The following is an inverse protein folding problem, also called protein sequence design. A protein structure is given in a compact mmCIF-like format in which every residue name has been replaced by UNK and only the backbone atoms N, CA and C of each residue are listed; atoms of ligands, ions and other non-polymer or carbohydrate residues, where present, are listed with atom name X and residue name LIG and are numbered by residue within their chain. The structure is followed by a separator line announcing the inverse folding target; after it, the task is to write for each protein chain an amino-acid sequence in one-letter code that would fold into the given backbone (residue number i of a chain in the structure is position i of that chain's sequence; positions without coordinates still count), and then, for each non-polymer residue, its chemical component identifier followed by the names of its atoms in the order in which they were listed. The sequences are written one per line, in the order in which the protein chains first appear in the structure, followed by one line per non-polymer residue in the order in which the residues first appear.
data_IF_938343218652
#
_entry.id   IF_938343218652
#
_cell.length_a   1.000
_cell.length_b   1.000
_cell.length_c   1.000
_cell.angle_alpha   90.00
_cell.angle_beta   90.00
_cell.angle_gamma   90.00
#
_symmetry.space_group_name_H-M   'P 1'
#
loop_
_entity.id
_entity.type
_entity.pdbx_description
1 polymer ?
#
# COMPACT_ATOMS: atom_id res chain seq x y z
N UNK A 1 18.69 -11.59 -32.39
CA UNK A 1 17.52 -11.91 -32.51
C UNK A 1 16.31 -11.86 -30.98
N UNK A 2 16.76 -9.94 -31.20
CA UNK A 2 16.15 -9.81 -29.56
C UNK A 2 15.44 -8.20 -29.97
N UNK A 3 14.41 -8.77 -30.08
CA UNK A 3 13.02 -7.49 -30.05
C UNK A 3 11.81 -7.50 -29.77
N UNK A 4 11.60 -9.29 -29.83
CA UNK A 4 10.16 -9.43 -28.68
C UNK A 4 10.84 -10.28 -27.63
N UNK A 5 11.67 -10.57 -26.93
CA UNK A 5 11.89 -10.35 -25.50
C UNK A 5 11.78 -9.32 -24.90
N UNK A 6 11.97 -7.92 -25.46
CA UNK A 6 12.10 -6.76 -24.68
C UNK A 6 10.30 -6.15 -24.84
N UNK A 7 9.89 -6.73 -25.89
CA UNK A 7 8.20 -6.48 -25.81
C UNK A 7 7.51 -7.11 -24.51
N UNK A 8 8.25 -8.26 -24.90
CA UNK A 8 6.71 -9.36 -23.53
C UNK A 8 7.37 -8.90 -22.35
N UNK A 9 9.03 -8.20 -21.86
CA UNK A 9 9.26 -8.35 -20.48
C UNK A 9 8.67 -6.51 -20.20
N UNK A 10 8.55 -5.83 -21.44
CA UNK A 10 8.00 -4.56 -20.78
C UNK A 10 6.41 -4.96 -20.94
N UNK A 11 5.81 -5.94 -21.75
CA UNK A 11 4.36 -6.03 -21.61
C UNK A 11 3.79 -6.41 -20.31
N UNK A 12 4.64 -7.48 -19.65
CA UNK A 12 3.72 -8.38 -18.66
C UNK A 12 3.63 -7.30 -17.25
N UNK A 13 4.42 -6.46 -16.88
CA UNK A 13 4.43 -5.56 -16.23
C UNK A 13 3.12 -4.40 -16.30
N UNK A 14 3.11 -3.91 -17.57
CA UNK A 14 2.34 -3.12 -18.06
C UNK A 14 0.90 -3.99 -17.75
N UNK A 15 0.73 -4.78 -18.87
CA UNK A 15 -0.73 -6.13 -18.29
C UNK A 15 -0.60 -6.39 -17.24
N UNK A 16 0.08 -6.38 -16.08
CA UNK A 16 -0.58 -6.74 -14.71
C UNK A 16 -0.45 -5.19 -13.76
N UNK A 17 -0.44 -3.93 -14.75
CA UNK A 17 -0.45 -2.55 -14.02
C UNK A 17 -2.01 -2.75 -14.66
N UNK A 18 -1.98 -2.80 -16.33
CA UNK A 18 -3.58 -2.02 -16.54
C UNK A 18 -4.59 -3.24 -15.57
N UNK A 19 -4.83 -4.31 -15.70
CA UNK A 19 -5.46 -5.34 -14.94
C UNK A 19 -5.50 -5.20 -13.44
N UNK A 20 -3.80 -4.41 -12.77
CA UNK A 20 -4.32 -4.04 -11.25
C UNK A 20 -5.45 -3.11 -11.47
N UNK A 21 -5.60 -1.94 -12.30
CA UNK A 21 -5.76 -0.41 -12.58
C UNK A 21 -7.45 -0.86 -12.37
N UNK A 22 -7.73 -2.16 -12.51
CA UNK A 22 -9.33 -2.71 -13.34
C UNK A 22 -10.04 -3.38 -11.84
N UNK A 23 -9.24 -3.73 -11.13
CA UNK A 23 -9.19 -4.63 -9.93
C UNK A 23 -9.11 -4.05 -8.62
N UNK A 24 -8.68 -2.58 -8.71
CA UNK A 24 -8.13 -1.46 -7.24
C UNK A 24 -9.36 -1.02 -7.57
N UNK A 25 -9.66 -0.28 -9.20
CA UNK A 25 -10.84 0.71 -9.29
C UNK A 25 -12.10 0.63 -8.17
N UNK A 26 -12.47 -0.86 -7.46
CA UNK A 26 -13.55 -0.94 -6.98
C UNK A 26 -13.05 -0.53 -4.96
N UNK A 27 -12.15 -0.82 -4.86
CA UNK A 27 -10.96 0.18 -3.94
C UNK A 27 -10.78 1.22 -3.45
N UNK A 28 -10.46 1.94 -4.36
CA UNK A 28 -10.93 3.46 -4.53
C UNK A 28 -12.12 4.13 -4.35
N UNK A 29 -13.11 3.35 -4.59
CA UNK A 29 -14.74 3.61 -4.13
C UNK A 29 -15.23 3.45 -3.21
N UNK A 30 -14.53 3.20 -2.14
CA UNK A 30 -14.65 2.13 -0.93
C UNK A 30 -13.78 3.44 -0.21
N UNK A 31 -14.89 4.42 0.60
CA UNK A 31 -14.03 5.09 2.00
C UNK A 31 -14.28 3.61 2.57
N UNK A 32 -13.52 3.69 3.55
CA UNK A 32 -14.21 3.14 4.90
C UNK A 32 -15.08 3.57 5.43
N UNK A 33 -15.82 3.36 4.94
CA UNK A 33 -17.40 3.47 6.01
C UNK A 33 -16.85 2.91 6.99
N UNK A 34 -16.59 2.81 8.23
CA UNK A 34 -17.19 2.46 9.52
C UNK A 34 -18.67 2.24 9.50
N UNK A 35 -18.83 1.30 9.47
CA UNK A 35 -20.52 1.09 9.76
C UNK A 35 -20.53 1.26 11.55
N UNK A 36 -20.31 2.82 11.31
CA UNK A 36 -20.99 3.11 12.72
C UNK A 36 -22.45 3.75 11.89
N UNK A 37 -23.40 3.42 12.34
CA UNK A 37 -25.12 3.57 11.80
C UNK A 37 -24.96 4.30 12.65
N UNK A 38 -24.58 5.80 12.41
CA UNK A 38 -25.00 6.71 13.28
C UNK A 38 -26.83 7.25 13.65
N UNK A 39 -26.67 6.43 14.37
CA UNK A 39 -28.27 6.99 14.73
C UNK A 39 -28.54 8.53 15.20
N UNK A 40 -28.53 9.52 14.19
CA UNK A 40 -28.66 10.60 14.31
C UNK A 40 -27.21 11.21 15.19
N UNK A 41 -26.15 10.78 15.19
CA UNK A 41 -25.15 10.75 15.72
C UNK A 41 -24.27 11.99 14.64
N UNK A 42 -24.52 11.68 13.81
CA UNK A 42 -23.85 13.10 12.77
C UNK A 42 -24.50 14.17 12.67
N UNK A 43 -26.08 13.96 13.19
CA UNK A 43 -27.01 15.10 12.98
C UNK A 43 -26.77 16.09 14.44
N UNK A 44 -26.27 15.56 15.03
CA UNK A 44 -26.15 16.32 16.76
C UNK A 44 -25.07 16.78 16.79
N UNK A 45 -23.84 15.90 15.92
CA UNK A 45 -22.59 16.78 15.59
C UNK A 45 -22.34 18.05 15.17
N UNK A 46 -23.10 17.72 13.89
CA UNK A 46 -23.71 19.26 13.47
C UNK A 46 -24.22 20.30 13.59
N UNK A 47 -25.25 20.03 14.11
CA UNK A 47 -26.08 21.28 15.19
C UNK A 47 -24.73 21.67 16.68
N UNK A 48 -24.47 20.83 17.11
CA UNK A 48 -23.12 21.07 18.15
C UNK A 48 -22.31 22.43 17.27
N UNK A 49 -21.69 22.04 15.99
CA UNK A 49 -20.70 22.55 15.41
C UNK A 49 -19.68 22.07 16.03
N UNK A 50 -19.66 20.75 16.44
CA UNK A 50 -18.04 19.95 17.02
C UNK A 50 -18.07 19.15 15.50
N UNK A 51 -17.90 19.43 14.46
CA UNK A 51 -17.27 18.96 12.99
C UNK A 51 -15.75 19.00 13.10
N UNK A 52 -14.73 18.94 14.21
CA UNK A 52 -13.71 18.66 14.19
C UNK A 52 -12.94 17.65 13.50
N UNK A 53 -12.58 18.32 11.52
CA UNK A 53 -11.80 18.02 10.89
C UNK A 53 -12.12 16.57 10.25
N UNK A 54 -13.35 15.48 10.76
CA UNK A 54 -13.58 14.34 9.26
C UNK A 54 -13.17 14.31 8.13
N UNK A 55 -12.94 15.93 7.99
CA UNK A 55 -12.62 16.06 6.04
C UNK A 55 -11.68 15.74 5.45
N UNK A 56 -10.62 16.63 6.57
CA UNK A 56 -9.24 17.02 5.75
C UNK A 56 -8.28 15.54 6.92
N UNK A 57 -8.92 14.93 7.84
CA UNK A 57 -7.89 13.67 7.91
C UNK A 57 -8.55 12.00 7.14
N UNK A 58 -9.77 12.19 7.09
CA UNK A 58 -10.06 11.44 5.72
C UNK A 58 -9.31 11.09 4.14
N UNK A 59 -9.23 12.58 3.92
CA UNK A 59 -8.45 12.69 2.61
C UNK A 59 -7.30 12.43 2.75
N UNK A 60 -6.55 13.04 4.14
CA UNK A 60 -4.92 12.84 4.13
C UNK A 60 -5.22 11.15 3.97
N UNK A 61 -5.84 10.53 5.08
CA UNK A 61 -6.03 8.98 5.22
C UNK A 61 -6.43 8.15 3.80
N UNK A 62 -7.04 8.68 3.37
CA UNK A 62 -7.20 8.39 1.74
C UNK A 62 -5.80 8.39 0.80
N UNK A 63 -5.61 9.61 1.02
CA UNK A 63 -4.30 9.84 -0.20
C UNK A 63 -3.06 8.99 0.70
N UNK A 64 -2.26 9.00 1.82
CA UNK A 64 -1.73 7.91 2.26
C UNK A 64 -2.16 6.35 1.96
N UNK A 65 -2.97 5.97 2.25
CA UNK A 65 -3.58 4.42 1.80
C UNK A 65 -3.52 4.46 0.16
N UNK A 66 -3.76 5.24 -0.69
CA UNK A 66 -3.44 5.26 -2.11
C UNK A 66 -2.11 5.07 -2.65
N UNK A 67 -0.97 6.11 -1.69
CA UNK A 67 0.25 5.79 -2.43
C UNK A 67 1.32 5.00 -1.39
N UNK A 68 0.78 4.43 -0.58
CA UNK A 68 1.24 2.84 0.39
C UNK A 68 0.79 1.91 -0.44
N UNK A 69 -0.29 1.64 -1.37
CA UNK A 69 -0.95 0.66 -1.61
C UNK A 69 0.12 0.76 -3.61
N UNK A 70 -0.22 1.71 -4.56
CA UNK A 70 0.86 1.73 -5.21
C UNK A 70 2.27 1.09 -4.69
N UNK A 71 3.07 2.06 -4.06
CA UNK A 71 4.41 1.66 -3.11
C UNK A 71 4.49 -0.02 -3.65
N UNK A 72 3.46 -0.58 -2.45
CA UNK A 72 3.87 -2.12 -2.15
C UNK A 72 3.53 -2.84 -3.35
N UNK A 73 3.03 -2.05 -4.86
CA UNK A 73 2.90 -2.93 -6.43
C UNK A 73 4.15 -2.93 -6.59
N UNK A 74 4.92 -1.61 -6.89
CA UNK A 74 6.38 -1.11 -7.34
C UNK A 74 7.08 -2.45 -6.49
N UNK A 75 7.07 -2.44 -5.62
CA UNK A 75 8.14 -3.20 -4.50
C UNK A 75 7.62 -4.56 -5.08
N UNK A 76 6.60 -5.06 -4.78
CA UNK A 76 6.03 -6.72 -5.66
C UNK A 76 7.06 -6.67 -6.76
N UNK A 77 7.23 -5.61 -8.11
CA UNK A 77 7.48 -5.94 -9.60
C UNK A 77 9.08 -6.09 -9.48
N UNK A 78 9.62 -4.87 -8.65
CA UNK A 78 11.38 -4.80 -8.23
C UNK A 78 11.62 -6.78 -7.95
N UNK A 79 10.83 -7.16 -7.20
CA UNK A 79 11.30 -8.42 -6.72
C UNK A 79 10.98 -9.51 -8.04
N UNK A 80 9.82 -9.59 -8.91
CA UNK A 80 10.11 -9.94 -10.26
C UNK A 80 10.90 -9.82 -11.10
N UNK A 81 11.31 -8.99 -10.97
CA UNK A 81 12.47 -8.08 -12.29
C UNK A 81 13.56 -8.53 -11.40
N UNK A 82 13.81 -8.73 -10.11
CA UNK A 82 15.55 -9.55 -9.95
C UNK A 82 15.42 -10.56 -10.52
N UNK A 83 14.08 -11.40 -9.91
CA UNK A 83 13.75 -12.83 -9.98
C UNK A 83 14.57 -13.12 -11.66
N UNK A 84 13.86 -12.57 -12.98
CA UNK A 84 14.00 -13.19 -14.11
C UNK A 84 15.70 -13.17 -14.28
N UNK A 85 16.39 -11.96 -13.62
CA UNK A 85 17.81 -12.20 -13.90
C UNK A 85 18.81 -13.01 -12.87
N UNK A 86 17.79 -13.65 -11.98
CA UNK A 86 18.60 -14.51 -11.06
C UNK A 86 18.46 -15.73 -11.94
N UNK A 87 17.33 -15.83 -12.37
CA UNK A 87 16.59 -16.99 -13.02
C UNK A 87 17.82 -17.85 -14.43
N UNK A 88 18.07 -16.21 -15.03
CA UNK A 88 18.88 -16.16 -16.88
C UNK A 88 20.21 -15.93 -16.13
N UNK A 89 20.82 -16.12 -15.04
CA UNK A 89 21.97 -15.80 -15.08
C UNK A 89 22.92 -16.83 -15.50
N UNK A 90 22.76 -18.14 -15.78
CA UNK A 90 23.62 -19.26 -16.52
C UNK A 90 24.89 -19.53 -15.90
N UNK A 91 25.08 -19.51 -14.61
CA UNK A 91 25.99 -19.92 -13.38
C UNK A 91 26.93 -18.63 -13.43
N UNK A 92 27.07 -17.31 -14.05
CA UNK A 92 27.54 -15.62 -13.95
C UNK A 92 27.12 -15.59 -12.31
N UNK A 93 28.00 -15.47 -11.42
CA UNK A 93 28.21 -15.02 -10.10
C UNK A 93 27.76 -13.53 -9.92
N UNK A 94 28.58 -12.81 -10.91
CA UNK A 94 28.28 -11.48 -10.87
C UNK A 94 27.04 -11.43 -11.12
N UNK A 95 25.71 -11.68 -11.49
CA UNK A 95 24.43 -11.99 -11.69
C UNK A 95 23.54 -12.44 -11.08
N UNK A 96 24.31 -13.66 -10.54
CA UNK A 96 23.43 -14.04 -8.97
C UNK A 96 23.39 -13.13 -8.06
N UNK A 97 24.94 -12.48 -7.77
CA UNK A 97 25.01 -11.54 -6.54
C UNK A 97 24.33 -10.70 -6.51
N UNK A 98 24.22 -9.78 -8.13
CA UNK A 98 23.41 -8.45 -8.23
C UNK A 98 22.17 -8.64 -7.89
N UNK A 99 21.72 -9.64 -8.73
CA UNK A 99 20.03 -10.55 -8.23
C UNK A 99 19.66 -10.69 -7.09
N UNK A 100 20.34 -11.44 -5.85
CA UNK A 100 20.55 -11.22 -4.53
C UNK A 100 20.45 -10.17 -3.99
N UNK A 101 21.12 -9.54 -4.20
CA UNK A 101 21.31 -7.82 -3.67
C UNK A 101 19.85 -6.95 -3.85
N UNK A 102 19.60 -6.96 -5.19
CA UNK A 102 18.27 -6.56 -5.12
C UNK A 102 16.91 -7.20 -4.62
N UNK A 103 16.75 -8.45 -4.66
CA UNK A 103 15.77 -8.50 -4.00
C UNK A 103 15.82 -8.39 -2.39
N UNK A 104 16.78 -8.48 -1.62
CA UNK A 104 17.42 -8.44 -0.27
C UNK A 104 16.83 -6.72 -0.23
N UNK A 105 17.66 -5.62 -0.93
CA UNK A 105 16.91 -4.26 -0.98
C UNK A 105 15.74 -4.13 -1.24
N UNK A 106 15.08 -4.46 -2.20
CA UNK A 106 13.32 -4.72 -2.11
C UNK A 106 12.64 -5.54 -0.80
N UNK A 107 12.89 -6.19 -0.54
CA UNK A 107 12.56 -6.56 0.70
C UNK A 107 12.68 -5.76 1.80
N UNK A 108 13.64 -5.44 2.38
CA UNK A 108 14.00 -4.57 3.44
C UNK A 108 13.17 -3.04 3.59
N UNK A 109 13.13 -2.77 2.02
CA UNK A 109 12.09 -1.52 1.38
C UNK A 109 10.21 -1.78 2.24
N UNK A 110 10.01 -2.93 1.11
CA UNK A 110 8.84 -3.27 2.18
C UNK A 110 8.51 -3.77 3.55
N UNK A 111 9.70 -4.34 4.09
CA UNK A 111 9.16 -4.38 5.36
C UNK A 111 9.62 -2.57 6.17
N UNK A 112 10.44 -1.92 5.82
CA UNK A 112 9.98 -1.05 6.60
C UNK A 112 8.61 -0.23 6.42
N UNK A 113 8.19 -0.16 5.31
CA UNK A 113 6.35 0.31 4.93
C UNK A 113 5.43 -0.21 5.70
N UNK A 114 6.26 -1.69 6.34
CA UNK A 114 4.61 -2.27 6.80
C UNK A 114 5.23 -1.97 8.50
N UNK A 115 6.20 -1.83 8.96
CA UNK A 115 6.44 -1.08 10.37
C UNK A 115 6.04 -0.19 10.65
N UNK A 116 6.09 1.01 9.12
CA UNK A 116 5.83 2.52 9.61
C UNK A 116 4.17 2.42 9.43
N UNK A 117 3.39 1.77 8.65
CA UNK A 117 2.05 1.57 8.71
C UNK A 117 1.16 1.09 10.31
N UNK A 118 2.33 -0.35 10.63
CA UNK A 118 1.86 -0.88 12.34
C UNK A 118 1.81 -0.19 12.89
N UNK A 119 3.13 1.25 13.00
CA UNK A 119 3.58 1.44 14.35
C UNK A 119 2.75 2.51 14.70
N UNK A 120 2.21 3.44 13.32
CA UNK A 120 1.22 4.76 13.20
C UNK A 120 0.18 4.15 13.97
N UNK A 121 -0.66 3.16 13.30
CA UNK A 121 -1.86 2.59 13.95
C UNK A 121 -2.00 2.22 15.24
N UNK A 122 -0.64 1.29 15.66
CA UNK A 122 -0.16 1.10 17.32
C UNK A 122 -0.32 2.71 18.43
N UNK A 123 0.32 3.74 17.49
CA UNK A 123 0.30 4.76 18.40
C UNK A 123 -1.12 5.25 18.47
N UNK A 124 -1.56 5.65 17.44
CA UNK A 124 -3.10 6.06 17.10
C UNK A 124 -4.23 5.43 18.23
N UNK A 125 -4.24 4.05 18.14
CA UNK A 125 -5.10 3.57 18.64
C UNK A 125 -4.68 3.58 20.29
N UNK A 126 -3.54 3.70 21.02
CA UNK A 126 -2.73 3.79 22.02
C UNK A 126 -3.31 5.33 22.70
N UNK A 127 -3.40 6.31 21.75
CA UNK A 127 -3.70 7.83 22.34
C UNK A 127 -5.37 7.74 22.43
N UNK A 128 -6.25 7.30 21.50
CA UNK A 128 -7.61 6.90 21.57
C UNK A 128 -8.20 6.11 22.61
N UNK A 129 -7.47 5.60 23.12
CA UNK A 129 -7.59 4.17 24.10
C UNK A 129 -7.26 5.30 25.50
N UNK A 130 -6.46 5.65 25.49
CA UNK A 130 -6.11 6.68 26.96
C UNK A 130 -7.21 8.28 26.86
N UNK A 131 -7.56 8.30 25.74
CA UNK A 131 -8.70 9.62 26.15
C UNK A 131 -9.86 8.99 26.18
N UNK A 132 -10.34 7.84 26.27
CA UNK A 132 -11.44 6.91 26.38
C UNK A 132 -12.79 7.19 25.76
N UNK A 133 -12.52 7.82 24.30
CA UNK A 133 -13.66 7.28 23.00
C UNK A 133 -13.72 6.11 22.61
N UNK A 134 -12.58 5.45 22.97
CA UNK A 134 -13.07 3.57 22.30
C UNK A 134 -12.70 2.84 23.17
N UNK A 135 -13.54 1.92 24.05
CA UNK A 135 -13.46 0.48 24.43
C UNK A 135 -12.24 -0.18 24.45
N UNK A 136 -11.20 -0.27 25.01
CA UNK A 136 -10.32 -0.39 24.81
C UNK A 136 -10.35 -2.15 25.39
N UNK A 137 -10.22 -3.27 24.38
CA UNK A 137 -9.72 -4.36 24.71
C UNK A 137 -8.58 -5.04 24.90
#
# INVERSE_FOLDING_TARGET
MSFAAKKTVLAFPLSLLLVGVFVVAPAFAQSPSPSSENYGLNKTAEEASLNVDRNLNEIIGGIVKTVLGITGVIFMLSIFGAGEIWLTAEGNEEKIEKARTTIFNSAIGVIIVFTAYIGTNFLINTILCTIGVTSCS
#
